data_IF_512488472438
#
_entry.id   IF_512488472438
#
_cell.length_a   1.000
_cell.length_b   1.000
_cell.length_c   1.000
_cell.angle_alpha   90.00
_cell.angle_beta   90.00
_cell.angle_gamma   90.00
#
_symmetry.space_group_name_H-M   'P 1'
#
loop_
_entity.id
_entity.type
_entity.pdbx_description
1 polymer ?
#
# COMPACT_ATOMS: atom_id res chain seq x y z
N UNK A 1 0.44 -2.32 -4.64
CA UNK A 1 0.20 -2.52 -3.46
C UNK A 1 -0.95 -2.68 -3.33
N UNK A 2 -1.57 -4.31 -3.63
CA UNK A 2 -2.93 -4.65 -3.40
C UNK A 2 -3.68 -5.72 -1.98
N UNK A 3 -4.68 -4.88 -1.79
CA UNK A 3 -5.33 -6.12 -1.17
C UNK A 3 -6.51 -6.42 -1.09
N UNK A 4 -7.24 -7.24 -1.12
CA UNK A 4 -8.82 -7.96 -1.51
C UNK A 4 -9.26 -8.38 -0.45
N UNK A 5 -10.87 -7.91 0.09
CA UNK A 5 -11.12 -8.80 0.98
C UNK A 5 -11.68 -10.06 0.54
N UNK A 6 -11.30 -11.21 1.65
CA UNK A 6 -11.90 -12.52 1.56
C UNK A 6 -14.06 -12.68 1.51
N UNK A 7 -14.38 -13.56 0.52
CA UNK A 7 -15.79 -13.32 0.31
C UNK A 7 -16.45 -14.15 1.58
N UNK A 8 -17.51 -13.79 1.91
CA UNK A 8 -18.00 -12.76 1.69
C UNK A 8 -18.02 -11.14 2.19
N UNK A 9 -17.15 -10.49 2.59
CA UNK A 9 -16.27 -9.37 3.02
C UNK A 9 -16.22 -8.38 2.09
N UNK A 10 -16.32 -7.25 2.57
CA UNK A 10 -15.89 -5.95 1.57
C UNK A 10 -15.12 -4.98 2.52
N UNK A 11 -14.27 -4.41 1.34
CA UNK A 11 -13.96 -3.14 1.63
C UNK A 11 -14.69 -1.91 2.30
N UNK A 12 -14.54 -1.62 3.69
CA UNK A 12 -15.08 0.03 4.54
C UNK A 12 -14.73 0.65 3.93
N UNK A 13 -15.76 1.82 2.82
CA UNK A 13 -15.09 2.69 2.23
C UNK A 13 -15.61 3.98 2.93
N UNK A 14 -15.59 4.14 3.88
CA UNK A 14 -15.71 5.44 5.23
C UNK A 14 -14.46 5.26 5.95
N UNK A 15 -14.26 4.29 6.41
CA UNK A 15 -12.58 4.05 7.32
C UNK A 15 -11.80 4.95 6.83
N UNK A 16 -10.62 5.81 7.31
CA UNK A 16 -10.00 5.82 6.70
C UNK A 16 -8.85 4.96 6.20
N UNK A 17 -8.11 4.74 5.16
CA UNK A 17 -7.42 3.49 4.69
C UNK A 17 -6.40 4.79 3.73
N UNK A 18 -5.36 4.15 4.57
CA UNK A 18 -3.83 4.95 4.18
C UNK A 18 -2.90 3.68 4.26
N UNK A 19 -1.77 4.17 2.93
CA UNK A 19 -0.35 3.55 2.70
C UNK A 19 0.51 4.38 3.37
N UNK A 20 1.51 3.95 4.88
CA UNK A 20 2.66 4.59 5.12
C UNK A 20 3.73 3.99 4.89
N UNK A 21 5.07 4.40 3.99
CA UNK A 21 6.05 3.71 3.27
C UNK A 21 7.62 4.57 4.14
N UNK A 22 8.10 3.30 4.57
CA UNK A 22 9.58 4.35 5.01
C UNK A 22 10.53 3.53 3.67
N UNK A 23 11.07 4.27 2.15
CA UNK A 23 11.98 3.96 1.67
C UNK A 23 13.21 3.45 2.15
N UNK A 24 13.97 2.62 1.15
CA UNK A 24 15.46 2.79 1.61
C UNK A 24 16.16 4.06 1.42
N UNK A 25 17.36 4.43 1.64
CA UNK A 25 17.88 5.89 1.59
C UNK A 25 18.31 6.18 0.46
N UNK A 26 19.02 5.20 -0.58
CA UNK A 26 18.75 5.20 -1.97
C UNK A 26 17.32 5.18 -2.85
N UNK A 27 16.48 5.40 -2.15
CA UNK A 27 15.10 5.50 -2.85
C UNK A 27 14.51 7.07 -3.22
N UNK A 28 14.07 7.49 -3.64
CA UNK A 28 12.66 8.43 -3.18
C UNK A 28 11.63 8.43 -3.48
N UNK A 29 10.71 8.81 -2.97
CA UNK A 29 8.95 8.48 -3.20
C UNK A 29 8.82 10.03 -3.08
N UNK A 30 7.69 10.62 -4.30
CA UNK A 30 6.97 11.52 -3.95
C UNK A 30 6.52 11.74 -2.77
N UNK A 31 5.60 10.80 -2.17
CA UNK A 31 4.37 11.05 -1.09
C UNK A 31 4.84 9.59 -0.27
N UNK A 32 5.21 9.58 0.96
CA UNK A 32 5.51 8.51 2.01
C UNK A 32 4.31 8.16 2.10
N UNK A 33 3.38 8.81 2.42
CA UNK A 33 1.64 8.61 2.77
C UNK A 33 0.66 8.67 1.95
N UNK A 34 0.42 7.73 1.33
CA UNK A 34 -0.53 7.94 0.53
C UNK A 34 -1.65 7.75 1.39
N UNK A 35 -3.09 8.47 0.95
CA UNK A 35 -4.63 8.14 1.58
C UNK A 35 -5.57 7.77 0.35
N UNK A 36 -6.54 7.89 1.02
CA UNK A 36 -7.53 7.43 -0.03
C UNK A 36 -7.97 8.17 -1.37
N UNK A 37 -7.84 9.59 -1.40
CA UNK A 37 -7.82 10.02 -3.09
C UNK A 37 -6.83 9.60 -3.71
N UNK A 38 -5.40 9.29 -3.03
CA UNK A 38 -4.55 8.70 -4.04
C UNK A 38 -4.01 7.19 -4.42
N UNK A 39 -5.74 6.29 -4.24
CA UNK A 39 -5.86 5.01 -4.00
C UNK A 39 -6.37 5.02 -6.09
N UNK A 40 -5.36 3.84 -6.63
CA UNK A 40 -5.53 3.54 -7.66
C UNK A 40 -7.23 3.05 -8.11
N UNK A 41 -7.25 2.00 -6.94
CA UNK A 41 -8.41 1.59 -6.88
C UNK A 41 -8.77 1.34 -5.30
N UNK A 42 -10.35 1.73 -5.01
CA UNK A 42 -10.74 1.86 -3.63
C UNK A 42 -12.35 1.64 -3.58
N UNK A 43 -12.63 0.97 -4.22
CA UNK A 43 -14.46 0.04 -3.76
C UNK A 43 -14.55 -1.31 -2.93
N UNK A 44 -15.46 -1.68 -3.01
CA UNK A 44 -15.74 -3.03 -2.01
C UNK A 44 -14.83 -3.94 -2.22
N UNK A 45 -14.26 -4.18 -3.15
CA UNK A 45 -13.63 -5.69 -3.38
C UNK A 45 -12.18 -5.30 -3.59
N UNK A 46 -11.72 -4.04 -3.58
CA UNK A 46 -10.10 -4.15 -2.98
C UNK A 46 -9.95 -2.29 -2.98
N UNK A 47 -8.55 -2.45 -2.09
CA UNK A 47 -7.65 -1.28 -1.31
C UNK A 47 -6.59 -1.65 -2.78
N UNK A 48 -6.14 -0.27 -3.81
CA UNK A 48 -4.59 -0.41 -4.04
C UNK A 48 -3.79 0.61 -4.10
N UNK A 49 -2.85 0.89 -4.30
CA UNK A 49 -1.92 1.80 -4.18
C UNK A 49 -0.78 1.62 -5.49
N UNK A 50 -0.51 2.64 -6.34
CA UNK A 50 0.43 2.62 -7.14
C UNK A 50 1.90 3.87 -6.27
N UNK A 51 2.67 3.29 -6.20
CA UNK A 51 4.01 4.04 -5.72
C UNK A 51 5.11 3.99 -6.60
N UNK A 52 5.07 5.68 -7.33
CA UNK A 52 5.96 5.86 -7.69
C UNK A 52 7.47 5.84 -6.95
N UNK A 53 8.77 5.24 -7.45
CA UNK A 53 10.30 5.00 -6.54
C UNK A 53 10.75 5.57 -7.89
N UNK A 54 11.64 6.03 -7.04
CA UNK A 54 12.98 6.92 -7.94
C UNK A 54 14.41 6.31 -7.21
N UNK A 55 14.89 5.41 -7.71
CA UNK A 55 16.46 4.71 -7.25
C UNK A 55 17.04 5.87 -7.60
N UNK A 56 18.44 5.47 -6.50
CA UNK A 56 19.28 6.06 -7.19
C UNK A 56 20.38 5.65 -7.26
N UNK A 57 20.81 4.17 -7.18
CA UNK A 57 21.85 3.31 -7.45
C UNK A 57 21.39 1.59 -8.24
N UNK A 58 21.71 1.08 -8.90
CA UNK A 58 21.34 -0.61 -9.32
C UNK A 58 21.13 -1.42 -7.98
N UNK A 59 20.62 -2.67 -8.00
CA UNK A 59 20.79 -3.43 -6.90
C UNK A 59 19.33 -3.24 -6.15
N UNK A 60 18.57 -4.55 -5.43
CA UNK A 60 17.64 -4.57 -4.48
C UNK A 60 17.43 -3.55 -3.33
N UNK A 61 16.19 -3.03 -3.49
CA UNK A 61 15.50 -1.59 -2.68
C UNK A 61 14.45 -2.31 -1.81
N UNK A 62 14.84 -2.00 -0.49
CA UNK A 62 14.01 -2.89 0.60
C UNK A 62 13.04 -2.15 1.01
N UNK A 63 11.63 -1.85 0.76
CA UNK A 63 10.82 -1.47 1.53
C UNK A 63 9.77 -2.05 2.52
N UNK A 64 9.81 -0.78 3.27
CA UNK A 64 8.96 -1.03 4.31
C UNK A 64 7.73 -0.21 4.74
N UNK A 65 6.69 -1.07 5.77
CA UNK A 65 5.83 0.57 5.38
C UNK A 65 4.25 -0.30 6.30
N UNK A 66 3.40 0.53 6.51
CA UNK A 66 1.88 0.38 7.15
C UNK A 66 0.62 0.71 6.33
N UNK A 67 -0.11 -0.58 6.18
CA UNK A 67 -0.88 -0.28 5.60
C UNK A 67 -2.57 -0.45 6.50
N UNK A 68 -2.91 0.86 6.19
CA UNK A 68 -4.29 1.13 7.13
C UNK A 68 -5.63 0.75 6.36
N UNK A 69 -6.68 0.07 6.22
CA UNK A 69 -7.47 -0.05 5.70
C UNK A 69 -9.02 -0.63 7.05
N UNK A 70 -10.03 -1.07 6.61
CA UNK A 70 -10.93 -2.07 6.85
C UNK A 70 -11.74 -2.74 6.06
N UNK A 71 -12.45 -4.07 7.22
CA UNK A 71 -12.86 -4.64 6.38
C UNK A 71 -14.72 -4.85 6.95
N UNK A 72 -15.32 -5.00 6.39
CA UNK A 72 -17.06 -5.31 6.76
C UNK A 72 -17.32 -6.94 6.02
N UNK A 73 -17.40 -7.10 7.34
CA UNK A 73 -17.92 -8.70 7.90
C UNK A 73 -19.39 -8.63 8.00
N UNK A 74 -20.28 -9.69 7.82
CA UNK A 74 -21.88 -9.91 7.79
C UNK A 74 -22.29 -8.85 9.27
N UNK A 75 -21.64 -8.84 10.27
CA UNK A 75 -21.70 -8.31 11.73
C UNK A 75 -21.17 -6.95 12.19
N UNK A 76 -20.09 -6.74 11.47
CA UNK A 76 -19.50 -5.58 11.67
C UNK A 76 -17.96 -5.34 10.84
N UNK A 77 -17.64 -3.70 10.44
CA UNK A 77 -16.45 -3.36 10.30
C UNK A 77 -15.34 -3.58 11.39
N UNK A 78 -13.80 -4.25 10.70
CA UNK A 78 -12.93 -4.16 11.14
C UNK A 78 -12.18 -3.82 11.07
N UNK A 79 -11.29 -2.72 11.40
CA UNK A 79 -10.02 -1.79 11.29
C UNK A 79 -8.87 -2.72 11.06
N UNK A 80 -8.44 -2.99 10.20
CA UNK A 80 -6.67 -3.56 9.86
C UNK A 80 -5.69 -3.09 9.79
N UNK A 81 -4.38 -3.13 10.17
CA UNK A 81 -3.40 -2.60 10.03
C UNK A 81 -1.99 -4.00 10.03
N UNK A 82 -2.04 -3.47 9.07
CA UNK A 82 -0.62 -4.66 8.52
C UNK A 82 0.25 -4.01 8.03
N UNK A 83 1.49 -4.56 8.72
CA UNK A 83 2.88 -4.36 8.28
C UNK A 83 3.28 -4.38 6.92
N UNK A 84 3.86 -4.11 5.94
CA UNK A 84 4.08 -4.47 4.97
C UNK A 84 5.83 -4.37 4.80
N UNK A 85 6.25 -5.47 4.01
CA UNK A 85 7.99 -5.46 3.47
C UNK A 85 8.10 -6.20 2.67
N UNK A 86 8.88 -5.86 1.50
CA UNK A 86 9.19 -6.15 0.10
C UNK A 86 10.14 -5.46 -0.82
N UNK A 87 10.98 -6.56 -1.44
CA UNK A 87 12.01 -5.87 -2.02
C UNK A 87 11.72 -5.57 -3.45
N UNK A 88 12.64 -4.76 -4.29
CA UNK A 88 12.62 -4.29 -5.72
C UNK A 88 13.87 -3.96 -5.96
N UNK A 89 14.07 -5.30 -7.13
CA UNK A 89 15.25 -5.33 -7.57
C UNK A 89 15.47 -4.25 -8.40
N UNK A 90 16.24 -3.43 -8.81
CA UNK A 90 16.89 -2.22 -10.10
C UNK A 90 18.30 -2.26 -10.59
N UNK A 91 17.63 -2.77 -12.07
CA UNK A 91 18.74 -3.18 -12.62
C UNK A 91 19.36 -1.86 -13.16
N UNK A 92 20.84 -1.94 -13.68
CA UNK A 92 21.92 -0.75 -14.20
C UNK A 92 20.74 0.01 -15.15
N UNK A 93 20.73 0.88 -15.22
CA UNK A 93 20.85 1.83 -16.78
C UNK A 93 21.88 1.49 -17.18
N UNK A 94 21.79 0.77 -19.04
CA UNK A 94 22.52 0.88 -19.74
C UNK A 94 22.72 1.64 -20.65
#
# INVERSE_FOLDING_TARGET
MRVTPKAPWHMNLDFPTSLELSPPADVTVPKTKLKKADAKQLDENAAAFDVEITPTAPGSKSFSGTFKFAVCQEEACSPVTETITFSVDVAPSS
#
